data_IF_300723590980
#
_entry.id   IF_300723590980
#
_cell.length_a   1.000
_cell.length_b   1.000
_cell.length_c   1.000
_cell.angle_alpha   90.00
_cell.angle_beta   90.00
_cell.angle_gamma   90.00
#
_symmetry.space_group_name_H-M   'P 1'
#
loop_
_entity.id
_entity.type
_entity.pdbx_description
1 polymer ?
#
# COMPACT_ATOMS: atom_id res chain seq x y z
N UNK A 1 44.67 -8.33 -14.45
CA UNK A 1 43.33 -8.25 -14.22
C UNK A 1 43.32 -9.06 -12.50
N UNK A 2 42.20 -8.17 -12.02
CA UNK A 2 42.08 -8.97 -10.74
C UNK A 2 41.28 -10.43 -10.81
N UNK A 3 42.40 -11.59 -10.16
CA UNK A 3 41.69 -12.73 -9.70
C UNK A 3 40.53 -12.95 -9.08
N UNK A 4 40.26 -13.37 -9.34
CA UNK A 4 39.16 -14.25 -7.94
C UNK A 4 39.64 -14.63 -6.62
N UNK A 5 38.46 -14.11 -5.88
CA UNK A 5 39.67 -14.48 -4.10
C UNK A 5 40.19 -15.95 -3.70
N UNK A 6 40.93 -15.88 -3.42
CA UNK A 6 41.24 -16.85 -2.93
C UNK A 6 41.22 -17.56 -1.60
N UNK A 7 40.22 -17.09 -1.02
CA UNK A 7 39.60 -17.39 0.26
C UNK A 7 38.93 -18.23 0.20
N UNK A 8 38.35 -19.58 1.08
CA UNK A 8 37.44 -20.33 1.26
C UNK A 8 36.19 -20.08 2.25
N UNK A 9 34.64 -19.98 1.66
CA UNK A 9 33.78 -19.73 2.32
C UNK A 9 33.75 -20.40 3.60
N UNK A 10 32.52 -20.15 4.45
CA UNK A 10 32.43 -20.52 5.79
C UNK A 10 31.49 -22.16 5.22
N UNK A 11 31.25 -22.22 4.26
CA UNK A 11 30.70 -23.79 3.41
C UNK A 11 31.41 -24.74 3.30
N UNK A 12 32.80 -24.29 3.09
CA UNK A 12 33.97 -25.30 2.49
C UNK A 12 34.40 -25.16 1.25
N UNK A 13 33.47 -23.87 0.86
CA UNK A 13 33.76 -23.60 -1.20
C UNK A 13 34.32 -22.74 -1.29
N UNK A 14 35.34 -22.53 -2.09
CA UNK A 14 36.20 -21.54 -2.65
C UNK A 14 35.70 -20.63 -2.85
N UNK A 15 35.75 -19.22 -3.02
CA UNK A 15 34.77 -17.86 -2.76
C UNK A 15 35.11 -17.67 -4.35
N UNK A 16 34.15 -17.18 -5.02
CA UNK A 16 33.92 -16.51 -6.64
C UNK A 16 33.66 -15.30 -6.86
N UNK A 17 34.16 -14.81 -5.62
CA UNK A 17 34.09 -13.51 -5.41
C UNK A 17 35.24 -12.72 -6.77
N UNK A 18 35.35 -11.59 -7.36
CA UNK A 18 36.88 -10.57 -7.74
C UNK A 18 37.15 -10.00 -6.63
N UNK A 19 38.61 -10.36 -6.96
CA UNK A 19 39.55 -10.03 -5.55
C UNK A 19 39.49 -8.30 -5.68
N UNK A 20 39.81 -7.88 -4.51
CA UNK A 20 40.07 -6.23 -4.72
C UNK A 20 41.06 -5.76 -4.09
N UNK A 21 42.35 -6.52 -3.05
CA UNK A 21 43.19 -5.90 -2.31
C UNK A 21 43.66 -7.62 -2.05
N UNK A 22 44.49 -7.47 -2.32
CA UNK A 22 45.72 -8.78 -1.54
C UNK A 22 45.24 -10.26 -1.68
N UNK A 23 44.78 -10.26 -2.97
CA UNK A 23 43.71 -11.65 -3.69
C UNK A 23 42.63 -11.95 -2.79
N UNK A 24 42.04 -10.42 -2.13
CA UNK A 24 40.78 -11.03 -1.45
C UNK A 24 39.65 -10.44 -1.95
N UNK A 25 38.86 -10.42 -1.76
CA UNK A 25 37.41 -10.11 -1.78
C UNK A 25 36.91 -9.22 -0.93
N UNK A 26 36.25 -7.60 -1.06
CA UNK A 26 35.89 -6.51 -0.09
C UNK A 26 35.40 -7.59 1.43
N UNK A 27 34.52 -8.47 1.18
CA UNK A 27 34.02 -9.35 2.77
C UNK A 27 35.00 -10.22 3.33
N UNK A 28 36.06 -11.02 2.50
CA UNK A 28 37.08 -11.70 3.23
C UNK A 28 38.46 -10.64 3.49
N UNK A 29 38.77 -9.79 2.74
CA UNK A 29 39.92 -8.92 3.03
C UNK A 29 39.33 -7.60 4.38
N UNK A 30 38.23 -7.39 4.48
CA UNK A 30 37.58 -7.23 6.10
C UNK A 30 36.31 -8.14 6.56
N UNK A 31 36.64 -8.67 7.64
CA UNK A 31 35.74 -9.52 8.56
C UNK A 31 34.13 -8.43 8.96
N UNK A 32 34.50 -7.85 9.19
CA UNK A 32 33.75 -6.60 10.07
C UNK A 32 32.46 -5.72 8.56
N UNK A 33 33.21 -5.84 7.66
CA UNK A 33 32.54 -5.21 6.62
C UNK A 33 30.31 -5.92 6.64
N UNK A 34 31.07 -7.43 6.73
CA UNK A 34 29.84 -7.82 6.38
C UNK A 34 28.72 -7.83 7.41
N UNK A 35 29.17 -7.05 8.75
CA UNK A 35 28.35 -6.80 10.09
C UNK A 35 27.88 -5.50 9.81
N UNK A 36 28.82 -4.54 9.36
CA UNK A 36 28.29 -3.41 9.62
C UNK A 36 27.28 -3.27 8.14
N UNK A 37 27.33 -3.51 6.86
CA UNK A 37 26.68 -3.45 5.16
C UNK A 37 25.39 -4.44 6.48
N UNK A 38 25.21 -5.35 6.82
CA UNK A 38 24.24 -5.70 7.94
C UNK A 38 23.37 -5.07 8.72
N UNK A 39 23.92 -4.32 9.78
CA UNK A 39 24.13 -3.20 10.62
C UNK A 39 23.18 -2.06 9.52
N UNK A 40 23.97 -1.83 8.94
CA UNK A 40 23.70 -0.29 7.91
C UNK A 40 21.81 -0.69 7.41
N UNK A 41 21.96 -2.09 6.44
CA UNK A 41 20.61 -2.54 5.72
C UNK A 41 19.26 -2.40 7.11
N UNK A 42 19.91 -3.24 8.18
CA UNK A 42 18.82 -2.84 9.33
C UNK A 42 18.69 -1.87 9.78
N UNK A 43 18.93 -0.99 9.71
CA UNK A 43 18.88 0.68 10.00
C UNK A 43 17.79 1.23 9.00
N UNK A 44 18.06 1.30 7.93
CA UNK A 44 17.40 1.45 6.70
C UNK A 44 15.85 1.00 6.90
N UNK A 45 16.07 -0.31 7.01
CA UNK A 45 14.70 -1.05 7.25
C UNK A 45 13.59 -0.87 8.47
N UNK A 46 14.44 -0.53 9.60
CA UNK A 46 13.95 -0.28 11.13
C UNK A 46 13.49 1.21 10.75
N UNK A 47 14.54 2.52 10.02
CA UNK A 47 14.16 3.69 9.97
C UNK A 47 12.62 3.82 8.94
N UNK A 48 12.23 3.00 8.25
CA UNK A 48 11.12 3.49 7.20
C UNK A 48 9.83 2.09 8.17
N UNK A 49 9.90 1.73 8.59
CA UNK A 49 9.28 1.15 9.52
C UNK A 49 8.54 2.05 10.85
N UNK A 50 9.84 2.94 11.52
CA UNK A 50 9.45 3.76 12.04
C UNK A 50 9.06 5.09 11.74
N UNK A 51 9.21 5.41 10.74
CA UNK A 51 8.75 6.75 10.42
C UNK A 51 6.90 6.70 10.19
N UNK A 52 6.69 5.59 10.03
CA UNK A 52 4.92 5.61 10.54
C UNK A 52 4.83 6.31 11.78
N UNK A 53 4.92 7.07 12.36
CA UNK A 53 4.08 7.76 13.28
C UNK A 53 2.47 7.58 13.64
N UNK A 54 2.13 6.92 14.33
CA UNK A 54 0.74 6.01 14.29
C UNK A 54 -0.21 7.32 14.44
N UNK A 55 -0.28 8.10 13.89
CA UNK A 55 -1.22 8.88 13.85
C UNK A 55 -2.39 7.81 13.68
N UNK A 56 -3.02 7.75 14.47
CA UNK A 56 -4.48 7.36 14.51
C UNK A 56 -5.29 8.36 13.72
N UNK A 57 -5.17 7.92 12.73
CA UNK A 57 -6.50 8.80 12.26
C UNK A 57 -7.70 8.10 12.19
N UNK A 58 -8.91 8.65 13.00
CA UNK A 58 -9.88 8.13 12.97
C UNK A 58 -10.35 7.79 11.53
N UNK A 59 -11.45 6.94 10.83
CA UNK A 59 -11.65 6.47 9.76
C UNK A 59 -12.45 7.34 9.19
N UNK A 60 -12.66 7.45 8.31
CA UNK A 60 -13.32 8.42 7.30
C UNK A 60 -15.02 7.92 7.83
N UNK A 61 -15.95 8.96 8.33
CA UNK A 61 -17.10 8.63 8.67
C UNK A 61 -18.08 9.36 7.24
N UNK A 62 -17.92 10.45 6.22
CA UNK A 62 -18.45 11.04 5.75
C UNK A 62 -17.59 11.08 4.53
N UNK A 63 -18.93 11.07 3.25
CA UNK A 63 -17.77 11.55 1.72
C UNK A 63 -17.06 12.22 2.08
N UNK A 64 -17.49 13.65 3.33
CA UNK A 64 -16.65 15.01 2.89
C UNK A 64 -15.48 14.13 3.79
N UNK A 65 -15.12 13.42 4.32
CA UNK A 65 -14.02 12.83 5.20
C UNK A 65 -13.25 12.15 4.04
N UNK A 66 -14.03 11.17 3.11
CA UNK A 66 -13.25 10.16 2.01
C UNK A 66 -12.65 11.51 1.04
N UNK A 67 -13.44 12.58 0.59
CA UNK A 67 -13.26 13.20 -0.50
C UNK A 67 -11.96 13.93 0.49
N UNK A 68 -11.54 14.72 1.61
CA UNK A 68 -10.36 15.34 1.96
C UNK A 68 -9.17 14.64 2.06
N UNK A 69 -9.12 13.20 2.52
CA UNK A 69 -7.85 12.01 2.76
C UNK A 69 -7.63 11.74 1.23
N UNK A 70 -9.01 11.14 0.04
CA UNK A 70 -8.05 11.08 -1.11
C UNK A 70 -7.43 12.72 -1.16
N UNK A 71 -7.24 13.97 -1.14
CA UNK A 71 -6.90 14.95 -1.32
C UNK A 71 -5.49 14.88 -0.95
N UNK A 72 -5.56 14.66 0.19
CA UNK A 72 -4.02 14.12 0.93
C UNK A 72 -2.88 13.09 0.36
N UNK A 73 -3.64 11.95 0.13
CA UNK A 73 -3.03 10.74 -0.77
C UNK A 73 -2.44 11.22 -2.14
N UNK A 74 -3.34 11.95 -2.95
CA UNK A 74 -2.81 12.47 -3.98
C UNK A 74 -1.62 13.49 -3.92
N UNK A 75 -1.18 14.51 -2.91
CA UNK A 75 -0.21 15.23 -2.58
C UNK A 75 0.97 14.46 -2.13
N UNK A 76 0.71 13.46 -0.76
CA UNK A 76 1.68 12.33 -1.13
C UNK A 76 2.16 11.71 -2.03
N UNK A 77 1.69 10.94 -2.90
CA UNK A 77 1.96 10.44 -4.25
C UNK A 77 2.98 11.09 -5.01
N UNK A 78 2.43 12.51 -5.60
CA UNK A 78 2.64 13.42 -6.46
C UNK A 78 4.23 13.94 -5.35
N UNK A 79 4.02 13.96 -4.08
CA UNK A 79 5.42 14.45 -3.37
C UNK A 79 6.69 13.01 -3.21
N UNK A 80 6.06 11.87 -3.72
CA UNK A 80 7.09 10.25 -3.38
C UNK A 80 7.17 10.31 -2.08
N UNK A 81 6.07 10.80 -1.40
CA UNK A 81 5.98 10.41 0.16
C UNK A 81 5.29 9.13 0.37
N UNK A 82 4.19 8.74 -0.69
CA UNK A 82 3.34 7.59 -0.60
C UNK A 82 4.02 6.70 -1.97
N UNK A 83 4.08 5.19 -1.37
CA UNK A 83 4.77 4.69 -2.86
C UNK A 83 3.32 4.21 -3.74
N UNK A 84 3.75 3.64 -4.83
CA UNK A 84 2.67 4.15 -5.82
C UNK A 84 1.82 3.19 -5.04
N UNK A 85 2.27 1.33 -4.90
CA UNK A 85 1.03 0.25 -4.64
C UNK A 85 0.32 0.80 -3.82
N UNK A 86 0.87 1.24 -2.54
CA UNK A 86 0.17 2.03 -1.59
C UNK A 86 -0.92 2.82 -1.68
N UNK A 87 -0.30 3.98 -2.89
CA UNK A 87 -1.68 5.02 -2.88
C UNK A 87 -2.81 4.20 -3.99
N UNK A 88 -2.27 3.55 -5.02
CA UNK A 88 -3.45 2.39 -5.74
C UNK A 88 -4.45 1.49 -4.80
N UNK A 89 -4.19 0.99 -3.80
CA UNK A 89 -4.59 0.05 -2.76
C UNK A 89 -5.33 1.10 -1.77
N UNK A 90 -5.12 2.85 -1.40
CA UNK A 90 -5.72 3.47 -0.92
C UNK A 90 -7.01 4.33 -1.73
N UNK A 91 -6.65 4.56 -2.91
CA UNK A 91 -7.51 5.21 -3.79
C UNK A 91 -8.54 3.88 -4.27
N UNK A 92 -8.02 2.39 -4.18
CA UNK A 92 -9.49 1.72 -4.67
C UNK A 92 -10.04 1.44 -3.09
N UNK A 93 -9.69 1.16 -1.83
CA UNK A 93 -10.27 1.20 -0.86
C UNK A 93 -11.35 2.77 -0.66
N UNK A 94 -10.93 3.74 -0.68
CA UNK A 94 -12.12 4.98 -0.62
C UNK A 94 -12.87 4.86 -1.57
N UNK A 95 -12.83 4.75 -2.77
CA UNK A 95 -13.34 4.31 -3.71
C UNK A 95 -14.91 3.20 -3.05
N UNK A 96 -14.26 1.92 -2.65
CA UNK A 96 -15.23 1.31 -2.14
C UNK A 96 -16.28 2.06 -1.01
N UNK A 97 -15.79 2.61 -0.46
CA UNK A 97 -16.02 3.23 1.15
C UNK A 97 -17.25 4.20 0.44
N UNK A 98 -16.92 5.26 -0.61
CA UNK A 98 -17.89 6.76 -0.99
C UNK A 98 -18.78 5.78 -1.75
N UNK A 99 -18.53 4.55 -2.33
CA UNK A 99 -19.91 3.82 -3.01
C UNK A 99 -21.01 2.83 -2.06
N UNK A 100 -19.99 2.76 -0.82
CA UNK A 100 -21.00 2.13 0.19
C UNK A 100 -21.86 3.01 0.74
N UNK A 101 -21.14 4.46 1.20
CA UNK A 101 -22.15 5.71 1.78
C UNK A 101 -23.20 6.07 0.70
N UNK A 102 -23.28 6.05 -0.43
CA UNK A 102 -23.71 6.61 -1.71
C UNK A 102 -25.24 5.79 -1.73
N UNK A 103 -24.97 4.38 -1.57
CA UNK A 103 -25.69 3.29 -1.51
C UNK A 103 -26.65 3.46 -0.26
N UNK A 104 -26.31 3.76 0.64
CA UNK A 104 -26.84 3.93 2.25
C UNK A 104 -27.67 5.30 2.31
N UNK A 105 -27.08 6.11 1.70
CA UNK A 105 -27.99 7.35 1.53
C UNK A 105 -29.01 7.28 0.31
N UNK A 106 -28.77 6.24 -0.49
CA UNK A 106 -30.05 5.98 -1.49
C UNK A 106 -31.15 5.28 -1.17
N UNK A 107 -30.55 4.23 0.19
CA UNK A 107 -31.30 3.49 0.44
C UNK A 107 -32.40 3.99 1.22
N UNK A 108 -31.87 5.15 2.56
CA UNK A 108 -32.30 5.91 3.38
C UNK A 108 -33.27 6.86 2.90
N UNK A 109 -33.29 7.55 1.21
CA UNK A 109 -34.24 8.29 0.45
C UNK A 109 -35.16 7.50 -0.25
N UNK A 110 -35.21 6.31 -0.75
CA UNK A 110 -35.80 5.38 -1.21
C UNK A 110 -37.03 4.79 0.32
N UNK A 111 -36.44 4.62 1.34
CA UNK A 111 -37.55 4.00 1.88
C UNK A 111 -38.51 5.21 2.39
N UNK A 112 -38.01 6.79 2.60
CA UNK A 112 -38.81 7.69 2.65
C UNK A 112 -39.79 7.42 1.78
N UNK A 113 -39.41 7.78 0.61
CA UNK A 113 -40.26 7.88 -0.85
C UNK A 113 -41.07 6.81 -1.02
N UNK A 114 -41.11 6.08 -0.62
CA UNK A 114 -41.61 4.53 -0.39
C UNK A 114 -42.67 4.48 0.21
N UNK A 115 -42.69 5.13 1.49
CA UNK A 115 -43.11 5.23 2.40
C UNK A 115 -44.64 6.06 2.00
N UNK A 116 -44.00 7.34 1.91
CA UNK A 116 -44.98 8.23 0.83
C UNK A 116 -45.84 7.78 -0.58
N UNK A 117 -45.18 7.39 -1.41
CA UNK A 117 -45.97 6.86 -1.92
C UNK A 117 -46.79 5.72 -2.25
N UNK A 118 -47.10 4.61 -0.94
CA UNK A 118 -47.77 3.67 -0.72
C UNK A 118 -47.19 2.59 -1.60
N UNK A 119 -47.26 1.43 -1.72
CA UNK A 119 -46.49 0.23 -2.08
C UNK A 119 -47.47 -0.24 -3.45
N UNK A 120 -48.10 0.90 -3.80
CA UNK A 120 -49.06 0.35 -5.24
C UNK A 120 -48.15 0.53 -6.42
N UNK A 121 -47.47 -0.28 -6.97
CA UNK A 121 -46.61 -0.51 -8.21
C UNK A 121 -47.57 -0.38 -9.31
N UNK A 122 -47.70 -0.09 -10.67
CA UNK A 122 -48.03 -0.10 -11.58
C UNK A 122 -49.42 -0.97 -11.90
N UNK A 123 -50.24 -0.48 -11.33
CA UNK A 123 -51.45 -1.66 -11.73
C UNK A 123 -51.54 -1.55 -13.52
N UNK A 124 -50.71 -3.01 -13.98
CA UNK A 124 -50.75 -3.34 -15.59
C UNK A 124 -52.40 -3.40 -15.82
N UNK A 125 -53.18 -2.72 -16.24
CA UNK A 125 -54.76 -2.56 -16.89
C UNK A 125 -53.93 -3.29 -18.98
N UNK A 126 -53.89 -4.35 -18.67
CA UNK A 126 -53.90 -5.04 -19.69
C UNK A 126 -55.36 -5.46 -20.47
N UNK A 127 -55.80 -4.15 -20.83
CA UNK A 127 -57.32 -4.32 -21.30
C UNK A 127 -57.25 -5.46 -22.67
N UNK A 128 -58.35 -6.25 -21.78
CA UNK A 128 -58.11 -7.72 -22.95
C UNK A 128 -59.15 -6.70 -24.00
N UNK A 129 -58.86 -7.07 -25.30
CA UNK A 129 -60.05 -6.82 -26.26
C UNK A 129 -60.38 -8.25 -27.14
N UNK A 130 -61.47 -8.54 -26.80
CA UNK A 130 -62.49 -9.09 -28.32
C UNK A 130 -62.25 -10.45 -28.47
#
# INVERSE_FOLDING_TARGET
>A
MNGICDATTKAGKRCRAVAITGGLCALHGDPNLAAELGRKSGQVRRSKAAEYEEVELAPPRTAQDVRTALGLFMSDARAGRLEPKVASTLGYLANVLLKSMEVSDHEDRLTILESVVGTEGPKNKRKELQ
#
